data_IF_147336276561
#
_entry.id   IF_147336276561
#
_cell.length_a   1.000
_cell.length_b   1.000
_cell.length_c   1.000
_cell.angle_alpha   90.00
_cell.angle_beta   90.00
_cell.angle_gamma   90.00
#
_symmetry.space_group_name_H-M   'P 1'
#
loop_
_entity.id
_entity.type
_entity.pdbx_description
1 polymer ?
#
# COMPACT_ATOMS: atom_id res chain seq x y z
N UNK A 1 -0.85 3.68 10.64
CA UNK A 1 -0.93 2.74 10.09
C UNK A 1 -0.98 3.94 8.40
N UNK A 2 -0.72 2.97 7.48
CA UNK A 2 -1.59 3.32 5.93
C UNK A 2 -2.55 2.84 5.30
N UNK A 3 -3.52 2.39 6.13
CA UNK A 3 -4.78 1.80 5.80
C UNK A 3 -5.36 1.03 6.92
N UNK A 4 -6.97 1.24 7.24
CA UNK A 4 -7.85 0.91 8.23
C UNK A 4 -8.69 0.19 7.18
N UNK A 5 -9.44 -0.76 7.83
CA UNK A 5 -11.00 -1.39 7.12
C UNK A 5 -12.40 -0.63 7.27
N UNK A 6 -11.97 0.36 8.26
CA UNK A 6 -12.98 0.99 8.65
C UNK A 6 -12.98 2.67 7.83
N UNK A 7 -11.96 2.69 6.88
CA UNK A 7 -12.50 4.15 6.10
C UNK A 7 -13.24 3.63 4.79
N UNK A 8 -14.32 5.04 4.70
CA UNK A 8 -15.12 4.88 4.28
C UNK A 8 -15.23 5.42 2.76
N UNK A 9 -14.83 4.40 1.63
CA UNK A 9 -14.78 4.39 0.01
C UNK A 9 -15.22 3.59 -0.55
N UNK A 10 -15.62 4.17 -2.01
CA UNK A 10 -16.01 2.80 -2.82
C UNK A 10 -15.11 1.50 -3.01
N UNK A 11 -13.83 2.15 -3.05
CA UNK A 11 -12.34 1.02 -3.15
C UNK A 11 -12.34 0.04 -2.21
N UNK A 12 -12.08 0.71 -1.01
CA UNK A 12 -12.22 -0.23 0.22
C UNK A 12 -13.41 -1.09 0.58
N UNK A 13 -14.70 -0.57 0.14
CA UNK A 13 -15.81 -1.15 -0.07
C UNK A 13 -16.10 -2.30 -0.59
N UNK A 14 -15.16 -2.51 -1.75
CA UNK A 14 -14.96 -3.72 -3.12
C UNK A 14 -14.22 -4.42 -2.44
N UNK A 15 -12.89 -3.95 -2.19
CA UNK A 15 -12.19 -4.93 -1.80
C UNK A 15 -12.38 -5.78 -0.27
N UNK A 16 -12.97 -5.30 0.40
CA UNK A 16 -12.92 -5.68 1.63
C UNK A 16 -14.33 -6.58 1.47
N UNK A 17 -15.08 -6.43 0.63
CA UNK A 17 -16.36 -7.36 0.20
C UNK A 17 -15.92 -8.63 -0.95
N UNK A 18 -14.95 -8.23 -1.99
CA UNK A 18 -14.37 -8.95 -2.51
C UNK A 18 -13.19 -10.45 -1.31
N UNK A 19 -12.55 -10.06 -0.11
CA UNK A 19 -11.93 -10.67 0.36
C UNK A 19 -13.10 -11.26 1.43
N UNK A 20 -14.36 -10.91 1.92
CA UNK A 20 -14.97 -11.56 2.83
C UNK A 20 -15.63 -12.80 1.46
N UNK A 21 -16.15 -11.97 0.33
CA UNK A 21 -16.53 -13.15 -0.24
C UNK A 21 -15.44 -14.65 -0.76
N UNK A 22 -14.59 -14.11 -0.93
CA UNK A 22 -13.31 -14.88 -0.98
C UNK A 22 -13.33 -16.18 0.09
N UNK A 23 -12.79 -15.60 1.12
CA UNK A 23 -12.57 -16.01 2.20
C UNK A 23 -14.10 -17.31 2.45
N UNK A 24 -15.06 -17.00 2.22
CA UNK A 24 -16.59 -17.64 2.53
C UNK A 24 -16.38 -19.11 1.30
N UNK A 25 -16.23 -18.79 0.25
CA UNK A 25 -16.17 -19.71 -0.84
C UNK A 25 -15.11 -20.68 -0.66
N UNK A 26 -14.11 -20.04 -0.14
CA UNK A 26 -12.41 -20.69 0.13
C UNK A 26 -13.03 -22.20 1.24
N UNK A 27 -14.27 -21.54 2.18
CA UNK A 27 -13.89 -21.81 3.54
C UNK A 27 -12.76 -21.90 4.28
N UNK A 28 -12.20 -20.52 4.48
CA UNK A 28 -11.19 -20.32 5.27
C UNK A 28 -11.67 -20.55 6.65
N UNK A 29 -10.85 -20.59 7.57
CA UNK A 29 -11.33 -20.55 9.39
C UNK A 29 -11.24 -19.24 9.57
N UNK A 30 -12.71 -19.00 10.45
CA UNK A 30 -13.40 -17.66 10.67
C UNK A 30 -13.20 -16.80 9.35
N UNK A 31 -13.98 -17.25 8.65
CA UNK A 31 -14.31 -16.47 7.07
C UNK A 31 -15.77 -15.68 7.73
N UNK A 32 -16.59 -16.21 8.69
CA UNK A 32 -17.74 -15.28 8.95
C UNK A 32 -16.98 -13.54 9.47
N UNK A 33 -15.66 -13.83 10.30
CA UNK A 33 -15.38 -12.38 10.86
C UNK A 33 -14.00 -12.22 10.22
N UNK A 34 -14.10 -12.44 9.21
CA UNK A 34 -12.82 -11.97 8.18
C UNK A 34 -12.39 -10.71 7.72
N UNK A 35 -11.56 -9.95 8.71
CA UNK A 35 -11.04 -8.68 8.02
C UNK A 35 -9.72 -8.72 7.29
N UNK A 36 -9.91 -7.38 7.07
CA UNK A 36 -8.51 -6.99 6.29
C UNK A 36 -7.50 -5.75 6.88
N UNK A 37 -6.61 -5.87 6.52
CA UNK A 37 -5.57 -4.96 7.37
C UNK A 37 -4.55 -4.13 6.11
N UNK A 38 -3.44 -3.58 6.88
CA UNK A 38 -2.73 -2.78 5.93
C UNK A 38 -1.62 -3.97 5.15
N UNK A 39 -1.27 -5.22 5.84
CA UNK A 39 -0.41 -5.58 5.04
C UNK A 39 -0.86 -6.28 3.90
N UNK A 40 -2.37 -6.71 4.07
CA UNK A 40 -3.04 -6.97 3.00
C UNK A 40 -3.27 -6.29 1.84
N UNK A 41 -3.77 -4.65 2.28
CA UNK A 41 -3.73 -4.04 1.53
C UNK A 41 -2.37 -3.37 0.54
N UNK A 42 -1.06 -3.57 1.26
CA UNK A 42 -0.22 -3.34 0.70
C UNK A 42 0.35 -4.33 -0.06
N UNK A 43 -0.21 -5.33 -0.15
CA UNK A 43 0.14 -6.42 -1.01
C UNK A 43 -0.71 -6.25 -2.05
N UNK A 44 -1.88 -6.11 -1.96
CA UNK A 44 -3.40 -5.76 -3.25
C UNK A 44 -2.50 -5.17 -3.67
N UNK A 45 -2.37 -3.40 -3.52
CA UNK A 45 -1.33 -2.20 -4.18
C UNK A 45 -0.36 -2.83 -4.85
N UNK A 46 1.00 -3.69 -4.03
CA UNK A 46 1.87 -3.89 -4.65
C UNK A 46 2.04 -4.95 -6.15
N UNK A 47 0.71 -6.15 -6.34
CA UNK A 47 0.75 -6.52 -7.16
C UNK A 47 0.04 -6.28 -8.45
N UNK A 48 -1.06 -5.53 -7.96
CA UNK A 48 -2.05 -4.86 -9.11
C UNK A 48 -0.54 -3.86 -9.62
N UNK A 49 0.07 -2.86 -9.18
CA UNK A 49 0.88 -2.23 -9.77
C UNK A 49 2.15 -2.83 -10.47
N UNK A 50 2.78 -4.03 -10.10
CA UNK A 50 3.53 -4.78 -10.64
C UNK A 50 2.69 -5.17 -11.45
N UNK A 51 1.60 -5.76 -12.31
CA UNK A 51 0.86 -6.13 -13.11
C UNK A 51 0.81 -4.68 -14.11
N UNK A 52 0.27 -3.70 -13.62
CA UNK A 52 0.39 -2.49 -14.79
C UNK A 52 1.94 -2.39 -15.08
N UNK A 53 2.89 -2.13 -14.38
CA UNK A 53 4.04 -2.46 -14.84
C UNK A 53 4.53 -3.19 -16.12
N UNK A 54 4.12 -4.54 -15.54
CA UNK A 54 4.31 -6.01 -17.16
C UNK A 54 3.57 -5.37 -17.99
N UNK A 55 2.09 -5.20 -18.06
CA UNK A 55 1.44 -4.61 -19.11
C UNK A 55 2.25 -3.42 -20.12
N UNK A 56 2.30 -2.50 -19.43
CA UNK A 56 3.25 -0.91 -19.55
C UNK A 56 4.71 -1.48 -20.24
N UNK A 57 5.15 -2.61 -19.65
CA UNK A 57 7.09 -3.10 -20.63
C UNK A 57 6.49 -3.79 -21.39
N UNK A 58 5.48 -4.71 -21.91
CA UNK A 58 5.44 -5.37 -22.58
C UNK A 58 5.55 -6.95 -22.37
N UNK A 59 6.19 -7.17 -21.24
CA UNK A 59 7.15 -8.35 -20.64
C UNK A 59 7.36 -8.24 -19.10
N UNK A 60 7.45 -9.80 -18.46
CA UNK A 60 7.87 -9.85 -17.32
C UNK A 60 9.38 -9.61 -17.36
N UNK A 61 10.01 -9.21 -18.16
CA UNK A 61 11.43 -9.45 -17.98
C UNK A 61 11.58 -8.13 -16.44
N UNK A 62 12.56 -8.04 -15.64
CA UNK A 62 12.80 -7.63 -14.21
C UNK A 62 13.67 -6.39 -14.56
N UNK A 63 14.22 -6.04 -16.01
CA UNK A 63 14.57 -4.99 -16.04
C UNK A 63 13.49 -3.84 -16.77
N UNK A 64 13.22 -3.82 -17.79
CA UNK A 64 11.51 -3.26 -18.07
C UNK A 64 10.92 -3.01 -17.06
N UNK A 65 10.38 -4.25 -16.27
CA UNK A 65 9.03 -4.28 -15.53
C UNK A 65 9.96 -2.97 -14.22
N UNK A 66 10.61 -3.18 -13.61
CA UNK A 66 11.45 -1.77 -12.68
C UNK A 66 11.24 -0.69 -13.13
N UNK A 67 11.92 -0.65 -14.75
CA UNK A 67 11.85 0.83 -15.50
C UNK A 67 10.37 1.03 -15.68
N UNK A 68 9.34 0.63 -15.25
CA UNK A 68 8.15 0.80 -15.94
C UNK A 68 7.25 1.64 -14.36
N UNK A 69 7.54 0.29 -13.46
CA UNK A 69 6.82 1.08 -12.13
C UNK A 69 7.10 2.09 -11.74
N UNK A 70 8.45 2.90 -12.23
CA UNK A 70 8.72 4.49 -11.55
C UNK A 70 7.63 5.19 -12.21
N UNK A 71 7.50 6.26 -11.07
CA UNK A 71 6.33 6.74 -11.16
C UNK A 71 4.83 7.00 -11.65
N UNK A 72 4.39 5.22 -11.28
CA UNK A 72 3.13 4.92 -11.49
C UNK A 72 2.25 4.99 -10.31
N UNK A 73 0.79 5.50 -10.68
CA UNK A 73 -0.18 5.58 -9.57
C UNK A 73 -0.97 4.70 -9.50
N UNK A 74 -1.54 4.50 -8.15
CA UNK A 74 -3.05 3.57 -7.79
C UNK A 74 -3.79 4.45 -7.13
N UNK A 75 -5.39 3.53 -7.39
CA UNK A 75 -6.30 3.87 -6.13
C UNK A 75 -6.51 2.85 -5.81
N UNK A 76 -5.83 3.60 -4.10
CA UNK A 76 -5.65 1.86 -2.78
C UNK A 76 -6.94 2.31 -2.05
N UNK A 77 -7.00 1.24 -1.60
CA UNK A 77 -8.47 1.15 -0.58
C UNK A 77 -8.47 1.71 0.53
N UNK A 78 -6.94 2.55 0.73
CA UNK A 78 -6.95 3.33 1.88
C UNK A 78 -7.65 4.79 1.40
N UNK A 79 -7.94 4.94 -0.31
CA UNK A 79 -8.88 5.86 -0.33
C UNK A 79 -8.21 7.01 -1.45
N UNK A 80 -6.53 6.99 -1.06
CA UNK A 80 -5.68 7.77 -1.43
C UNK A 80 -5.13 7.03 -3.15
N UNK A 81 -4.72 7.90 -3.60
CA UNK A 81 -4.02 7.69 -4.84
C UNK A 81 -2.26 7.45 -4.57
N UNK A 82 -1.93 6.47 -4.39
CA UNK A 82 -0.65 6.10 -4.37
C UNK A 82 0.20 6.46 -5.39
N UNK A 83 1.72 6.79 -5.49
CA UNK A 83 2.58 6.80 -5.93
C UNK A 83 3.98 6.07 -6.09
N UNK A 84 4.49 5.81 -7.18
CA UNK A 84 5.84 4.65 -7.18
C UNK A 84 6.93 5.66 -6.91
N UNK A 85 7.94 5.99 -5.94
CA UNK A 85 8.29 7.33 -6.44
C UNK A 85 9.56 6.75 -7.66
N UNK A 86 9.73 8.05 -8.06
CA UNK A 86 10.67 7.77 -9.46
C UNK A 86 12.15 7.32 -9.14
N UNK A 87 12.72 7.33 -7.95
CA UNK A 87 14.16 7.60 -7.48
C UNK A 87 14.69 6.07 -6.55
N UNK A 88 13.48 6.12 -5.40
CA UNK A 88 13.47 5.30 -4.58
C UNK A 88 12.46 3.88 -4.68
N UNK A 89 11.96 3.69 -5.49
CA UNK A 89 10.96 2.89 -5.44
C UNK A 89 10.04 2.05 -4.36
N UNK A 90 10.11 3.14 -3.44
CA UNK A 90 9.41 3.47 -2.42
C UNK A 90 8.20 4.06 -2.77
N UNK A 91 6.88 3.97 -1.97
CA UNK A 91 5.40 4.20 -2.01
C UNK A 91 4.88 5.30 -1.71
N UNK A 92 4.37 6.02 -2.37
CA UNK A 92 3.70 7.62 -1.15
C UNK A 92 2.43 7.52 -0.59
N UNK A 93 2.26 6.87 0.41
CA UNK A 93 1.29 6.70 1.14
C UNK A 93 0.68 7.65 2.43
N UNK A 94 -0.43 8.03 2.37
CA UNK A 94 -1.14 8.22 3.82
C UNK A 94 -0.75 7.80 5.05
N UNK A 95 -0.49 8.99 6.06
CA UNK A 95 -0.67 8.24 7.58
C UNK A 95 -1.85 8.38 8.45
N UNK A 96 -1.98 7.58 8.87
CA UNK A 96 -3.34 7.16 9.18
C UNK A 96 -3.32 6.85 11.18
N UNK A 97 -3.83 7.76 11.92
CA UNK A 97 -3.78 7.20 14.01
C UNK A 97 -5.16 6.78 13.50
N UNK A 98 -4.86 5.60 14.32
CA UNK A 98 -6.80 4.78 14.55
C UNK A 98 -6.96 5.09 15.76
N UNK A 99 -7.85 5.28 16.63
CA UNK A 99 -8.16 4.63 17.80
C UNK A 99 -9.15 3.55 18.08
N UNK A 100 -8.64 2.45 18.95
CA UNK A 100 -9.31 1.01 19.23
C UNK A 100 -10.73 1.33 19.52
N UNK A 101 -11.75 0.42 18.97
CA UNK A 101 -13.04 0.36 19.36
C UNK A 101 -13.19 -0.74 20.07
N UNK A 102 -14.32 -0.58 20.96
CA UNK A 102 -14.85 -1.75 22.01
C UNK A 102 -15.45 -3.20 20.61
N UNK A 103 -15.95 -2.58 19.31
CA UNK A 103 -16.06 -3.45 18.47
C UNK A 103 -14.76 -4.51 17.80
N UNK A 104 -13.65 -4.00 18.18
CA UNK A 104 -11.81 -4.42 17.86
C UNK A 104 -11.78 -4.17 16.62
N UNK A 105 -12.51 -3.41 16.07
CA UNK A 105 -11.68 -2.07 14.90
C UNK A 105 -11.30 -0.69 15.36
N UNK A 106 -11.45 0.12 14.39
CA UNK A 106 -10.35 0.84 14.41
C UNK A 106 -11.08 2.62 14.21
N UNK A 107 -11.36 3.57 14.60
CA UNK A 107 -11.75 4.48 13.85
C UNK A 107 -10.43 5.71 13.74
N UNK A 108 -10.68 6.10 12.61
CA UNK A 108 -9.82 7.00 12.09
C UNK A 108 -9.70 8.55 13.24
N UNK A 109 -9.26 8.86 13.50
CA UNK A 109 -8.92 10.21 14.32
C UNK A 109 -8.13 11.36 14.54
N UNK A 110 -7.41 10.51 13.23
CA UNK A 110 -6.17 11.88 12.30
C UNK A 110 -5.45 10.97 10.88
N UNK A 111 -5.49 11.42 10.31
CA UNK A 111 -4.80 11.81 8.90
C UNK A 111 -4.43 12.46 8.34
N UNK A 112 -3.27 12.20 7.51
CA UNK A 112 -2.46 13.26 6.44
C UNK A 112 -3.61 13.57 4.98
N UNK A 113 -3.73 14.97 4.85
CA UNK A 113 -4.35 15.32 3.94
C UNK A 113 -3.84 14.91 2.29
N UNK A 114 -2.93 14.06 2.64
CA UNK A 114 -2.22 13.92 0.99
C UNK A 114 -1.10 12.82 1.32
N UNK A 115 -1.29 12.09 0.50
CA UNK A 115 0.25 10.74 0.85
C UNK A 115 1.65 11.45 0.80
N UNK A 116 1.95 11.01 1.69
CA UNK A 116 3.12 11.67 2.12
C UNK A 116 4.37 10.86 1.44
N UNK A 117 5.25 12.13 0.53
CA UNK A 117 6.44 11.27 0.13
C UNK A 117 7.50 10.13 0.86
N UNK A 118 7.84 9.17 -0.10
CA UNK A 118 8.25 8.09 0.52
C UNK A 118 9.71 8.53 0.67
N UNK A 119 10.38 8.72 1.99
CA UNK A 119 11.66 8.43 2.41
C UNK A 119 12.44 7.65 3.24
N UNK A 120 13.00 6.74 2.69
CA UNK A 120 14.13 5.27 3.30
C UNK A 120 14.38 5.93 4.54
N UNK A 121 14.80 7.29 4.73
CA UNK A 121 16.05 7.66 5.77
C UNK A 121 15.20 8.50 6.26
N UNK A 122 15.07 8.53 8.02
CA UNK A 122 14.78 9.65 8.39
C UNK A 122 15.64 10.60 8.80
N UNK A 123 15.53 11.39 9.03
CA UNK A 123 16.68 12.86 9.05
C UNK A 123 16.74 13.16 10.20
N UNK A 124 16.07 12.44 11.42
CA UNK A 124 16.08 12.54 12.73
C UNK A 124 17.17 11.44 13.08
N UNK A 125 17.72 10.67 12.49
CA UNK A 125 18.54 9.91 12.71
C UNK A 125 19.79 9.63 12.45
N UNK A 126 20.81 9.97 13.28
CA UNK A 126 22.45 10.34 12.82
C UNK A 126 22.88 9.76 11.98
N UNK A 127 23.44 10.01 10.77
CA UNK A 127 24.49 9.54 9.65
C UNK A 127 23.06 8.71 8.39
N UNK A 128 21.86 9.17 8.17
CA UNK A 128 21.02 9.40 7.33
C UNK A 128 20.97 10.09 6.01
N UNK A 129 21.73 11.59 6.64
CA UNK A 129 21.86 12.50 5.84
C UNK A 129 22.66 12.06 4.52
N UNK A 130 23.72 11.13 4.87
CA UNK A 130 24.75 10.81 4.11
C UNK A 130 23.97 9.39 3.24
N UNK A 131 22.94 9.08 3.52
CA UNK A 131 22.45 7.92 2.53
C UNK A 131 21.84 8.02 1.63
N UNK A 132 21.97 7.42 0.18
CA UNK A 132 21.23 7.98 -1.49
C UNK A 132 19.49 7.34 -0.89
N UNK A 133 19.10 8.61 -1.70
CA UNK A 133 17.32 8.09 -1.64
C UNK A 133 17.03 8.29 -3.14
N UNK A 134 17.62 6.53 -3.57
CA UNK A 134 17.79 5.59 -4.51
C UNK A 134 18.44 4.63 -4.08
N UNK A 135 18.24 3.27 -4.87
CA UNK A 135 18.82 1.84 -4.72
C UNK A 135 20.35 1.94 -4.63
N UNK A 136 20.81 1.42 -4.14
CA UNK A 136 22.46 1.51 -3.86
C UNK A 136 22.09 -0.24 -4.86
N UNK A 137 23.07 -0.72 -5.51
CA UNK A 137 23.41 -2.30 -5.42
C UNK A 137 24.52 -2.33 -4.08
N UNK A 138 24.08 -3.69 -2.95
CA UNK A 138 24.95 -4.13 -2.11
C UNK A 138 25.65 -5.15 -2.71
N UNK A 139 26.95 -5.01 -2.54
CA UNK A 139 28.20 -5.54 -3.19
C UNK A 139 27.65 -7.12 -2.75
#
# INVERSE_FOLDING_TARGET
>A
WNYFQSVENPVNDKFVSQWKAYAKEKGLPGADKAVTNDPMEATYVGIHMWAQAVEKAGTTDVKPVVKALAGQTFEAPSGYTLTMDEKNHHLHKPVMIGEVQDDGQFSVVWETESPVRAQPWSPYIPGNDKKPDHPVKSN
#
